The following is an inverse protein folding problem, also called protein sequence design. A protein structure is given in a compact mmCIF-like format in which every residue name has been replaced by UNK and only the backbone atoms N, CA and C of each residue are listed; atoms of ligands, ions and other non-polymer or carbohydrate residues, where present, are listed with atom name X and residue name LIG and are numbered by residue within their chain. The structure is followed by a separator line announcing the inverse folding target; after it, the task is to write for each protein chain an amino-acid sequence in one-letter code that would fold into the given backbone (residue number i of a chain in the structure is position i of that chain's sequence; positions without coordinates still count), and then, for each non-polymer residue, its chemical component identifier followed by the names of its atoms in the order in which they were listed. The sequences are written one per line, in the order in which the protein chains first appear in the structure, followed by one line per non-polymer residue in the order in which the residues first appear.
data_IF_012740193481
#
_entry.id   IF_012740193481
#
_cell.length_a   1.000
_cell.length_b   1.000
_cell.length_c   1.000
_cell.angle_alpha   90.00
_cell.angle_beta   90.00
_cell.angle_gamma   90.00
#
_symmetry.space_group_name_H-M   'P 1'
#
loop_
_entity.id
_entity.type
_entity.pdbx_description
1 polymer ?
#
# COMPACT_ATOMS: atom_id res chain seq x y z
N UNK A 1 -37.56 -14.49 47.20
CA UNK A 1 -36.70 -14.90 47.86
C UNK A 1 -35.17 -14.47 47.12
N UNK A 2 -34.49 -13.69 47.86
CA UNK A 2 -34.46 -11.82 47.34
C UNK A 2 -33.26 -11.43 46.66
N UNK A 3 -34.06 -10.90 46.19
CA UNK A 3 -33.74 -9.32 46.33
C UNK A 3 -32.29 -8.56 45.86
N UNK A 4 -32.31 -7.93 44.95
CA UNK A 4 -31.59 -6.15 45.06
C UNK A 4 -30.83 -6.20 43.51
N UNK A 5 -31.00 -5.14 43.04
CA UNK A 5 -31.49 -3.68 42.55
C UNK A 5 -30.80 -2.78 43.31
N UNK A 6 -29.50 -2.31 42.85
CA UNK A 6 -29.08 -0.57 43.55
C UNK A 6 -29.29 0.05 42.28
N UNK A 7 -29.97 0.54 42.27
CA UNK A 7 -30.02 2.16 41.80
C UNK A 7 -29.22 3.43 42.57
N UNK A 8 -28.22 4.24 42.01
CA UNK A 8 -27.92 5.83 42.36
C UNK A 8 -27.48 6.12 41.04
N UNK A 9 -28.49 6.80 40.50
CA UNK A 9 -28.46 8.85 40.88
C UNK A 9 -27.15 9.39 40.41
N UNK A 10 -27.16 10.24 39.21
CA UNK A 10 -26.85 11.84 38.85
C UNK A 10 -26.92 12.77 39.69
N UNK A 11 -26.02 14.03 39.76
CA UNK A 11 -26.77 14.96 40.35
C UNK A 11 -26.37 16.01 38.72
N UNK A 12 -27.57 16.79 38.59
CA UNK A 12 -27.52 17.70 37.79
C UNK A 12 -26.99 19.29 38.14
N UNK A 13 -26.60 19.85 37.51
CA UNK A 13 -26.43 21.50 37.24
C UNK A 13 -26.27 22.54 37.91
N UNK A 14 -25.44 23.33 38.04
CA UNK A 14 -25.52 24.65 38.47
C UNK A 14 -24.50 25.65 38.56
N UNK A 15 -24.00 25.67 37.43
CA UNK A 15 -24.24 27.84 37.20
C UNK A 15 -23.41 28.87 38.39
N UNK A 16 -22.71 29.25 37.34
CA UNK A 16 -22.13 30.41 37.99
C UNK A 16 -20.46 30.94 37.31
N UNK A 17 -21.05 31.62 36.05
CA UNK A 17 -20.20 32.97 36.12
C UNK A 17 -20.75 34.57 36.50
N UNK A 18 -20.05 35.41 36.72
CA UNK A 18 -19.33 36.09 35.84
C UNK A 18 -18.33 37.18 36.34
N UNK A 19 -17.87 38.23 35.00
CA UNK A 19 -16.51 39.24 35.64
C UNK A 19 -15.98 39.48 36.23
N UNK A 20 -14.98 39.95 35.64
CA UNK A 20 -14.54 40.82 35.03
C UNK A 20 -13.06 41.80 34.60
N UNK A 21 -13.23 41.96 33.14
CA UNK A 21 -12.29 42.98 32.48
C UNK A 21 -10.90 43.80 32.93
N UNK A 22 -9.87 43.79 32.69
CA UNK A 22 -9.06 44.60 32.24
C UNK A 22 -8.18 44.98 31.36
N UNK A 23 -7.82 45.68 30.39
CA UNK A 23 -7.10 46.53 29.48
C UNK A 23 -5.68 46.51 29.27
N UNK A 24 -5.25 46.19 27.90
CA UNK A 24 -4.59 46.47 27.42
C UNK A 24 -3.08 47.07 27.51
N UNK A 25 -1.99 47.36 26.58
CA UNK A 25 -0.70 46.89 25.88
C UNK A 25 -0.05 47.79 26.02
N UNK A 26 1.44 47.34 25.48
CA UNK A 26 2.89 48.01 25.25
C UNK A 26 4.10 47.23 24.79
N UNK A 27 4.18 46.73 23.49
CA UNK A 27 5.20 47.67 22.56
C UNK A 27 6.64 47.32 23.02
N UNK A 28 7.18 47.20 21.86
CA UNK A 28 8.76 47.42 21.24
C UNK A 28 9.46 45.84 21.55
N UNK A 29 9.80 45.09 20.53
CA UNK A 29 11.20 45.67 19.93
C UNK A 29 11.38 44.68 18.29
N UNK A 30 11.59 45.64 17.23
CA UNK A 30 11.85 45.13 16.04
C UNK A 30 13.56 44.68 16.46
N UNK A 31 13.79 43.46 15.62
CA UNK A 31 15.54 43.65 15.27
C UNK A 31 15.80 42.74 14.03
N UNK A 32 16.12 43.33 12.51
CA UNK A 32 17.12 43.23 11.73
C UNK A 32 18.02 42.37 12.22
N UNK A 33 18.53 41.63 11.59
CA UNK A 33 19.35 40.62 11.70
C UNK A 33 19.90 40.64 10.00
N UNK A 34 21.36 41.23 9.38
CA UNK A 34 21.76 41.42 8.21
C UNK A 34 22.50 39.59 8.45
N UNK A 35 22.64 39.48 6.77
CA UNK A 35 23.60 38.85 6.27
C UNK A 35 24.92 38.87 6.79
N UNK A 36 25.18 37.39 6.84
CA UNK A 36 27.15 37.16 6.49
C UNK A 36 26.89 35.91 5.82
N UNK A 37 27.99 36.18 5.03
CA UNK A 37 27.93 34.94 3.15
C UNK A 37 29.33 34.26 4.25
N UNK A 38 29.81 32.97 4.34
CA UNK A 38 31.07 32.13 4.04
C UNK A 38 30.15 30.48 3.40
N UNK A 39 30.75 30.46 2.09
CA UNK A 39 30.27 29.35 1.75
C UNK A 39 31.79 27.96 1.72
N UNK A 40 31.74 27.18 2.08
CA UNK A 40 32.06 26.07 1.35
C UNK A 40 31.63 24.84 1.74
N UNK A 41 31.29 23.70 0.20
CA UNK A 41 31.47 22.54 0.16
C UNK A 41 30.33 22.12 -0.05
N UNK A 42 30.06 21.82 -1.31
CA UNK A 42 28.38 21.56 -2.13
C UNK A 42 29.28 20.25 -2.45
N UNK A 43 28.11 18.94 -1.62
CA UNK A 43 28.33 17.57 -2.25
C UNK A 43 26.95 17.08 -3.31
N UNK A 44 27.66 16.55 -4.19
CA UNK A 44 27.05 15.95 -4.77
C UNK A 44 25.65 15.21 -4.86
N UNK A 45 24.76 15.96 -4.49
CA UNK A 45 23.03 15.59 -4.73
C UNK A 45 22.59 16.53 -5.83
N UNK A 46 22.83 17.05 -7.23
CA UNK A 46 22.43 17.84 -7.67
C UNK A 46 23.05 17.40 -9.54
N UNK A 47 22.04 15.85 -9.73
CA UNK A 47 22.00 15.33 -10.59
C UNK A 47 20.53 14.35 -11.30
N UNK A 48 19.82 14.72 -10.36
CA UNK A 48 18.00 14.50 -10.20
C UNK A 48 17.23 15.34 -10.74
N UNK A 49 17.58 16.28 -11.25
CA UNK A 49 16.92 18.18 -11.93
C UNK A 49 17.16 18.30 -13.26
N UNK A 50 17.43 17.23 -14.30
CA UNK A 50 16.89 17.18 -15.65
C UNK A 50 16.24 16.12 -16.21
N UNK A 51 14.96 15.43 -16.51
CA UNK A 51 14.52 14.55 -16.56
C UNK A 51 13.13 14.49 -16.86
N UNK A 52 12.27 15.95 -17.17
CA UNK A 52 10.84 15.62 -16.60
C UNK A 52 10.53 16.68 -18.07
N UNK A 53 11.77 17.03 -18.99
CA UNK A 53 11.27 18.11 -20.08
C UNK A 53 11.87 17.83 -21.25
N UNK A 54 11.06 16.32 -22.06
CA UNK A 54 11.60 15.92 -23.43
C UNK A 54 10.63 15.06 -23.68
N UNK A 55 8.94 15.17 -23.41
CA UNK A 55 7.94 14.26 -24.70
C UNK A 55 7.40 14.79 -25.24
N UNK A 56 7.87 15.56 -26.43
CA UNK A 56 7.08 15.98 -28.09
C UNK A 56 8.02 15.91 -28.85
N UNK A 57 7.08 14.52 -29.74
CA UNK A 57 7.89 13.84 -30.94
C UNK A 57 8.13 14.55 -31.88
N UNK A 58 8.53 13.37 -33.26
CA UNK A 58 8.30 13.69 -34.57
C UNK A 58 8.70 11.78 -35.46
N UNK A 59 7.42 11.35 -35.63
CA UNK A 59 7.71 10.02 -36.77
C UNK A 59 7.81 11.18 -38.05
N UNK A 60 9.24 10.92 -38.81
CA UNK A 60 9.04 10.58 -40.69
C UNK A 60 10.42 10.44 -41.10
N UNK A 61 10.65 9.09 -41.69
CA UNK A 61 11.15 9.14 -42.83
C UNK A 61 12.46 9.82 -43.51
N UNK A 62 13.28 8.26 -43.67
CA UNK A 62 13.99 8.45 -45.05
C UNK A 62 15.55 8.82 -45.35
N UNK A 63 16.08 7.62 -45.77
CA UNK A 63 17.17 8.14 -47.06
C UNK A 63 18.42 8.60 -46.64
N UNK A 64 19.71 7.13 -46.64
CA UNK A 64 20.49 7.66 -47.20
C UNK A 64 21.99 7.14 -46.63
N UNK A 65 22.73 5.85 -46.94
CA UNK A 65 23.81 6.04 -47.38
C UNK A 65 24.96 6.21 -46.74
N UNK A 66 26.32 5.11 -46.62
CA UNK A 66 27.63 4.91 -46.89
C UNK A 66 28.70 5.51 -46.06
N UNK A 67 29.20 4.48 -45.94
CA UNK A 67 31.11 3.73 -46.04
C UNK A 67 31.62 3.74 -44.57
N UNK A 68 31.54 2.29 -44.42
CA UNK A 68 32.66 1.19 -44.43
C UNK A 68 33.72 1.11 -43.84
N UNK A 69 34.72 0.20 -43.42
CA UNK A 69 35.76 -0.61 -42.65
C UNK A 69 35.79 -0.67 -41.39
N UNK A 70 35.39 -2.00 -41.40
CA UNK A 70 36.11 -3.44 -41.11
C UNK A 70 37.27 -3.67 -40.61
N UNK A 71 36.87 -4.04 -39.23
CA UNK A 71 38.05 -5.18 -38.78
C UNK A 71 39.61 -5.11 -38.41
N UNK A 72 40.45 -5.62 -37.17
CA UNK A 72 39.89 -6.73 -36.35
C UNK A 72 41.36 -7.35 -36.23
N UNK A 73 41.37 -7.59 -35.11
CA UNK A 73 42.13 -8.84 -34.57
C UNK A 73 42.91 -8.41 -33.59
N UNK A 74 43.53 -9.49 -32.96
CA UNK A 74 44.26 -9.76 -31.50
C UNK A 74 45.40 -9.86 -31.94
N UNK A 75 46.09 -10.16 -30.49
CA UNK A 75 48.01 -10.36 -30.82
C UNK A 75 48.57 -10.39 -29.33
N UNK A 76 47.89 -11.53 -28.11
CA UNK A 76 48.71 -11.69 -26.81
C UNK A 76 50.21 -12.39 -27.31
N UNK A 77 50.88 -11.93 -26.85
CA UNK A 77 51.99 -12.95 -26.14
C UNK A 77 52.79 -12.38 -25.36
N UNK A 78 53.12 -12.83 -23.96
CA UNK A 78 54.51 -13.42 -22.98
C UNK A 78 55.40 -12.33 -22.99
N UNK A 79 56.78 -12.54 -21.95
CA UNK A 79 56.62 -13.30 -20.71
C UNK A 79 57.93 -12.25 -20.33
N UNK A 80 57.58 -12.85 -18.67
CA UNK A 80 58.98 -12.47 -17.82
C UNK A 80 59.96 -11.55 -18.14
N UNK A 81 61.14 -11.05 -17.23
CA UNK A 81 61.88 -11.61 -16.67
C UNK A 81 61.77 -10.97 -14.69
N UNK A 82 62.34 -11.37 -13.70
CA UNK A 82 62.49 -10.70 -12.43
C UNK A 82 63.93 -10.53 -12.60
N UNK A 83 64.61 -9.91 -11.43
CA UNK A 83 65.25 -10.90 -10.24
C UNK A 83 65.14 -10.23 -8.58
N UNK A 84 65.69 -11.36 -8.22
CA UNK A 84 65.84 -11.59 -6.96
C UNK A 84 66.65 -10.88 -6.06
N UNK A 85 66.76 -9.98 -4.79
CA UNK A 85 67.34 -10.64 -3.77
C UNK A 85 67.50 -9.59 -2.53
N UNK A 86 67.41 -10.33 -1.22
CA UNK A 86 68.22 -10.66 -0.41
C UNK A 86 67.03 -10.12 0.79
N UNK A 87 67.69 -10.43 2.36
CA UNK A 87 66.59 -10.41 3.41
C UNK A 87 67.24 -9.33 4.48
N UNK A 88 66.07 -9.16 5.20
CA UNK A 88 66.86 -9.60 6.76
C UNK A 88 65.59 -9.07 7.80
N UNK A 89 64.98 -10.21 8.18
CA UNK A 89 63.52 -10.02 9.29
C UNK A 89 63.24 -8.83 10.47
N UNK A 90 61.90 -9.45 11.01
CA UNK A 90 61.84 -8.88 12.39
C UNK A 90 60.34 -9.76 12.62
N UNK A 91 59.90 -10.50 13.27
CA UNK A 91 58.60 -11.05 13.42
C UNK A 91 57.57 -9.63 14.48
N UNK A 92 56.34 -9.52 13.70
CA UNK A 92 55.53 -9.55 14.89
C UNK A 92 54.14 -9.87 14.26
N UNK A 93 53.59 -10.58 15.39
CA UNK A 93 52.50 -11.08 15.36
C UNK A 93 50.96 -10.84 14.26
N UNK A 94 49.72 -11.40 13.91
CA UNK A 94 49.57 -10.66 12.84
C UNK A 94 48.00 -10.08 13.96
N UNK A 95 47.65 -8.99 13.67
CA UNK A 95 46.76 -8.93 13.29
C UNK A 95 45.66 -9.80 12.72
N UNK A 96 44.42 -9.92 13.98
CA UNK A 96 43.44 -10.45 13.30
C UNK A 96 42.50 -10.41 12.01
N UNK A 97 42.81 -10.40 11.22
CA UNK A 97 41.95 -10.57 9.97
C UNK A 97 40.61 -11.14 10.54
N UNK A 98 39.14 -10.27 10.63
CA UNK A 98 38.06 -10.66 10.79
C UNK A 98 37.82 -11.61 9.59
N UNK A 99 37.55 -12.34 9.79
CA UNK A 99 37.07 -13.49 8.60
C UNK A 99 35.37 -12.85 8.15
N UNK A 100 35.29 -12.49 7.05
CA UNK A 100 34.31 -12.22 6.42
C UNK A 100 34.49 -14.21 6.15
N UNK A 101 33.73 -15.00 7.47
CA UNK A 101 32.94 -16.29 6.94
C UNK A 101 31.78 -16.03 6.26
N UNK A 102 31.96 -16.37 4.83
CA UNK A 102 30.84 -16.22 3.90
C UNK A 102 29.96 -17.09 4.38
N UNK A 103 29.03 -16.45 4.96
CA UNK A 103 27.80 -16.76 5.42
C UNK A 103 26.38 -17.32 4.12
N UNK A 104 26.48 -16.72 3.25
CA UNK A 104 26.17 -17.15 2.17
C UNK A 104 25.37 -18.22 1.60
N UNK A 105 26.67 -19.32 1.59
CA UNK A 105 26.10 -20.71 1.89
C UNK A 105 25.26 -21.36 2.39
N UNK A 106 25.35 -20.81 3.72
CA UNK A 106 24.48 -21.49 4.71
C UNK A 106 23.10 -21.02 4.37
N UNK A 107 22.23 -19.47 4.56
CA UNK A 107 21.20 -19.45 3.96
C UNK A 107 20.97 -19.34 2.99
N UNK A 108 21.35 -19.22 1.46
CA UNK A 108 20.74 -20.46 0.61
C UNK A 108 20.54 -21.69 0.74
N UNK A 109 20.89 -22.36 1.68
CA UNK A 109 20.58 -23.72 1.68
C UNK A 109 19.25 -24.01 2.55
N UNK A 110 18.91 -22.94 3.28
CA UNK A 110 17.31 -22.89 4.69
C UNK A 110 16.56 -23.95 4.26
N UNK A 111 15.78 -22.93 3.07
CA UNK A 111 14.86 -23.69 2.55
C UNK A 111 15.32 -24.80 1.56
N UNK A 112 15.79 -25.75 1.76
CA UNK A 112 16.40 -26.11 -0.09
C UNK A 112 15.39 -27.77 0.45
N UNK A 113 15.08 -27.89 -0.99
CA UNK A 113 13.86 -28.75 -1.07
C UNK A 113 12.29 -28.38 0.06
N UNK A 114 12.17 -27.67 0.54
CA UNK A 114 10.55 -26.76 0.99
C UNK A 114 10.17 -26.37 -0.15
N UNK A 115 8.80 -26.94 -0.56
CA UNK A 115 8.08 -26.29 -1.74
C UNK A 115 7.27 -25.35 -0.91
N UNK A 116 6.52 -24.40 -1.74
CA UNK A 116 6.08 -23.34 -0.65
C UNK A 116 4.87 -22.96 -1.62
N UNK A 117 3.86 -23.00 -1.69
CA UNK A 117 2.82 -22.40 -2.45
C UNK A 117 1.95 -21.33 -2.44
N UNK A 118 2.77 -20.20 -2.89
CA UNK A 118 2.47 -18.59 -3.08
C UNK A 118 1.08 -18.64 -3.55
N UNK A 119 0.08 -17.72 -3.27
CA UNK A 119 -0.85 -17.44 -3.78
C UNK A 119 -0.92 -15.53 -4.18
N UNK A 120 -1.63 -15.21 -4.63
CA UNK A 120 -2.00 -13.62 -4.37
C UNK A 120 -3.42 -12.80 -4.69
N UNK A 121 -3.93 -11.66 -4.57
CA UNK A 121 -4.96 -11.03 -4.72
C UNK A 121 -5.09 -10.69 -6.22
N UNK A 122 -6.18 -11.08 -6.18
CA UNK A 122 -6.93 -10.73 -7.31
C UNK A 122 -6.92 -9.15 -7.87
N UNK A 123 -5.67 -8.14 -7.58
CA UNK A 123 -5.73 -6.45 -7.99
C UNK A 123 -4.65 -6.48 -8.16
N UNK A 124 -4.21 -5.50 -9.31
CA UNK A 124 -2.40 -5.40 -10.09
C UNK A 124 -1.60 -4.86 -8.54
N UNK A 125 -2.19 -3.78 -7.85
CA UNK A 125 -1.35 -3.59 -6.39
C UNK A 125 -0.51 -4.47 -6.06
N UNK A 126 -1.48 -5.74 -5.77
CA UNK A 126 -0.90 -6.86 -5.11
C UNK A 126 0.42 -7.51 -5.18
N UNK A 127 0.61 -7.25 -6.52
CA UNK A 127 1.08 -8.01 -7.34
C UNK A 127 2.90 -7.63 -7.15
N UNK A 128 3.47 -6.58 -7.23
CA UNK A 128 5.06 -6.76 -6.98
C UNK A 128 5.09 -7.18 -5.72
N UNK A 129 4.42 -6.88 -4.52
CA UNK A 129 4.75 -7.06 -3.16
C UNK A 129 5.03 -8.49 -3.15
N UNK A 130 3.80 -9.55 -3.44
CA UNK A 130 3.99 -10.60 -3.87
C UNK A 130 5.53 -11.44 -4.26
N UNK A 131 5.56 -10.94 -5.52
CA UNK A 131 6.84 -11.33 -6.33
C UNK A 131 7.96 -10.83 -5.70
N UNK A 132 8.21 -9.77 -5.03
CA UNK A 132 9.15 -9.38 -3.74
C UNK A 132 9.64 -10.93 -2.75
N UNK A 133 8.73 -11.10 -1.95
CA UNK A 133 8.19 -11.84 -0.98
C UNK A 133 8.67 -13.98 -1.68
N UNK A 134 8.19 -13.63 -3.27
CA UNK A 134 9.01 -15.12 -3.74
C UNK A 134 10.06 -15.00 -3.73
N UNK A 135 10.19 -13.95 -4.55
CA UNK A 135 11.71 -13.64 -4.82
C UNK A 135 13.15 -13.32 -3.54
N UNK A 136 12.73 -13.09 -2.84
CA UNK A 136 13.76 -12.80 -1.32
C UNK A 136 13.43 -14.75 -0.59
N UNK A 137 12.57 -15.40 -0.62
CA UNK A 137 12.61 -16.83 -0.23
C UNK A 137 13.38 -17.63 -1.28
N UNK A 138 13.40 -17.51 -2.39
CA UNK A 138 14.07 -18.45 -3.50
C UNK A 138 15.55 -18.13 -3.16
N UNK A 139 16.11 -17.13 -2.72
CA UNK A 139 17.39 -16.61 -2.52
C UNK A 139 17.89 -17.29 -0.99
N UNK A 140 16.83 -17.82 -0.55
CA UNK A 140 17.07 -18.98 1.42
C UNK A 140 17.09 -20.24 0.61
N UNK A 141 16.72 -20.27 -0.54
CA UNK A 141 16.39 -21.89 -0.98
C UNK A 141 14.97 -22.73 -1.17
N UNK A 142 14.07 -21.67 -1.06
CA UNK A 142 12.68 -22.91 -0.98
C UNK A 142 12.48 -22.70 -2.11
N UNK A 143 11.55 -23.81 -3.11
CA UNK A 143 11.06 -23.57 -4.08
C UNK A 143 9.70 -22.62 -4.12
N UNK A 144 9.36 -21.37 -4.76
CA UNK A 144 8.31 -21.07 -4.24
C UNK A 144 7.09 -20.63 -6.09
N UNK A 145 5.79 -21.55 -5.59
CA UNK A 145 5.37 -21.77 -6.61
C UNK A 145 5.01 -19.72 -7.46
N UNK A 146 5.01 -19.27 -8.56
CA UNK A 146 4.36 -18.28 -9.30
C UNK A 146 3.19 -18.23 -8.47
N UNK A 147 2.77 -16.74 -7.92
CA UNK A 147 2.14 -16.40 -7.41
C UNK A 147 0.43 -16.09 -8.02
N UNK A 148 1.07 -15.89 -9.58
CA UNK A 148 -0.18 -15.68 -10.59
C UNK A 148 -0.97 -16.82 -11.18
N UNK A 149 -0.46 -18.10 -10.35
CA UNK A 149 -0.73 -19.55 -10.67
C UNK A 149 -1.78 -19.63 -9.74
N UNK A 150 -2.29 -18.49 -8.77
CA UNK A 150 -3.09 -18.80 -7.56
C UNK A 150 -3.58 -17.32 -7.22
N UNK A 151 -4.18 -16.75 -8.07
CA UNK A 151 -4.64 -15.49 -7.81
C UNK A 151 -6.41 -15.30 -7.46
N UNK A 152 -6.90 -14.89 -6.29
CA UNK A 152 -7.58 -14.97 -5.76
C UNK A 152 -8.62 -14.06 -5.19
N UNK A 153 -9.81 -13.82 -4.94
CA UNK A 153 -10.28 -12.84 -4.29
C UNK A 153 -10.37 -13.37 -2.70
N UNK A 154 -10.37 -12.39 -1.79
CA UNK A 154 -10.53 -12.61 -0.38
C UNK A 154 -11.25 -13.78 0.26
N UNK A 155 -11.91 -13.98 0.06
CA UNK A 155 -12.67 -15.30 0.68
C UNK A 155 -12.40 -16.50 0.35
N UNK A 156 -11.72 -16.70 -0.97
CA UNK A 156 -11.25 -17.87 -1.30
C UNK A 156 -10.00 -17.94 -0.95
N UNK A 157 -8.95 -16.73 -0.71
CA UNK A 157 -7.87 -16.63 -0.21
C UNK A 157 -7.42 -17.36 1.22
N UNK A 158 -8.42 -16.48 1.61
CA UNK A 158 -8.83 -16.98 3.36
C UNK A 158 -8.53 -18.76 3.72
N UNK A 159 -10.17 -19.03 2.52
CA UNK A 159 -10.36 -20.45 2.77
C UNK A 159 -9.08 -21.31 2.22
N UNK A 160 -8.54 -21.05 1.32
CA UNK A 160 -6.91 -21.63 0.44
C UNK A 160 -5.91 -21.73 1.68
N UNK A 161 -5.58 -20.72 2.62
CA UNK A 161 -4.76 -20.85 3.41
C UNK A 161 -5.60 -21.67 4.52
N UNK A 162 -6.68 -21.74 5.24
CA UNK A 162 -7.10 -22.12 6.01
C UNK A 162 -7.34 -23.56 6.02
N UNK A 163 -7.48 -24.31 4.81
CA UNK A 163 -7.69 -25.68 4.32
C UNK A 163 -6.40 -26.37 3.51
N UNK A 164 -5.34 -25.10 3.88
CA UNK A 164 -3.59 -25.87 3.75
C UNK A 164 -3.56 -26.28 2.25
N UNK A 165 -4.27 -25.16 1.58
CA UNK A 165 -3.75 -25.88 0.12
C UNK A 165 -2.99 -24.23 -0.74
N UNK A 166 -2.78 -23.48 0.41
CA UNK A 166 -1.84 -22.19 -0.27
C UNK A 166 -1.25 -21.83 1.45
N UNK A 167 -0.07 -21.58 1.30
CA UNK A 167 0.76 -21.53 2.66
C UNK A 167 0.47 -20.34 2.52
N UNK A 168 0.87 -19.21 2.38
CA UNK A 168 0.28 -17.45 2.53
C UNK A 168 0.14 -16.83 1.58
N UNK A 169 0.35 -15.64 1.57
CA UNK A 169 -0.05 -14.50 0.23
C UNK A 169 0.24 -12.79 1.11
N UNK A 170 0.34 -12.12 0.90
CA UNK A 170 1.07 -10.60 1.51
C UNK A 170 0.00 -9.80 1.00
N UNK A 171 -1.25 -10.04 1.03
CA UNK A 171 -1.94 -8.90 0.07
C UNK A 171 -3.72 -9.00 1.18
N UNK A 172 -3.03 -8.78 2.66
CA UNK A 172 -4.49 -8.97 3.90
C UNK A 172 -4.62 -7.77 3.88
N UNK A 173 -5.52 -7.33 3.97
CA UNK A 173 -5.89 -5.51 4.43
C UNK A 173 -6.51 -5.39 5.63
N UNK A 174 -6.01 -5.27 6.40
CA UNK A 174 -6.70 -4.98 8.16
C UNK A 174 -7.28 -3.62 8.31
N UNK A 175 -8.10 -3.59 9.05
CA UNK A 175 -9.15 -4.60 9.86
C UNK A 175 -10.06 -4.63 8.52
N UNK A 176 -10.39 -4.93 7.50
CA UNK A 176 -11.27 -5.14 6.19
C UNK A 176 -11.33 -6.71 6.53
N UNK A 177 -10.28 -7.30 6.32
CA UNK A 177 -10.39 -8.83 5.89
C UNK A 177 -10.73 -9.37 7.17
N UNK A 178 -10.78 -8.71 8.31
CA UNK A 178 -10.97 -9.44 9.37
C UNK A 178 -12.76 -10.21 9.63
N UNK A 179 -13.47 -10.05 8.48
CA UNK A 179 -14.66 -10.74 8.51
C UNK A 179 -14.18 -12.10 7.59
N UNK A 180 -13.17 -11.85 6.61
CA UNK A 180 -12.74 -12.90 6.34
C UNK A 180 -11.86 -14.15 6.71
N UNK A 181 -11.13 -13.48 7.84
CA UNK A 181 -10.08 -14.36 9.04
C UNK A 181 -11.10 -14.93 9.95
N UNK A 182 -12.21 -13.82 10.29
CA UNK A 182 -12.94 -14.97 11.46
C UNK A 182 -13.94 -15.56 10.71
N UNK A 183 -14.21 -15.72 9.60
CA UNK A 183 -15.25 -16.42 9.00
C UNK A 183 -15.18 -18.35 9.51
N UNK A 184 -16.61 -18.60 9.61
CA UNK A 184 -16.87 -20.21 10.20
C UNK A 184 -16.93 -21.16 9.10
N UNK A 185 -15.49 -21.93 9.18
CA UNK A 185 -15.76 -23.47 8.60
C UNK A 185 -16.59 -24.24 8.65
N UNK A 186 -16.90 -25.52 8.21
CA UNK A 186 -17.92 -26.12 7.75
C UNK A 186 -17.95 -27.26 8.96
N UNK A 187 -16.24 -27.08 9.76
CA UNK A 187 -15.99 -28.03 10.94
C UNK A 187 -17.06 -27.59 12.27
N UNK A 188 -16.82 -25.90 12.09
CA UNK A 188 -17.37 -25.43 13.55
C UNK A 188 -16.06 -24.29 13.87
N UNK A 189 -15.13 -24.66 13.07
CA UNK A 189 -13.95 -23.84 13.86
C UNK A 189 -13.53 -22.30 12.40
N UNK A 190 -12.67 -21.03 13.44
CA UNK A 190 -12.93 -20.58 12.45
C UNK A 190 -11.63 -20.12 11.65
N UNK A 191 -11.63 -19.80 10.48
CA UNK A 191 -10.77 -19.27 9.43
C UNK A 191 -9.17 -18.91 10.13
N UNK A 192 -9.34 -18.45 11.39
CA UNK A 192 -8.39 -17.53 12.41
C UNK A 192 -7.86 -19.09 13.08
N UNK A 193 -8.84 -20.03 13.56
CA UNK A 193 -7.53 -21.21 14.24
C UNK A 193 -6.43 -21.49 13.50
N UNK A 194 -6.77 -21.58 11.92
CA UNK A 194 -5.61 -22.31 11.21
C UNK A 194 -5.01 -20.89 10.05
N UNK A 195 -4.96 -19.91 10.26
CA UNK A 195 -4.01 -18.51 10.02
C UNK A 195 -3.42 -17.69 10.75
N UNK A 196 -2.30 -17.41 10.33
CA UNK A 196 -1.67 -16.47 11.54
C UNK A 196 -1.88 -15.11 10.52
N UNK A 197 -1.71 -13.61 11.40
CA UNK A 197 -2.10 -12.36 11.04
C UNK A 197 -0.22 -12.12 11.21
N UNK A 198 0.85 -11.82 10.15
CA UNK A 198 2.23 -12.00 10.90
C UNK A 198 2.02 -10.36 10.19
N UNK A 199 2.75 -9.64 11.49
CA UNK A 199 2.60 -8.06 11.08
C UNK A 199 4.21 -7.92 10.61
N UNK A 200 4.14 -6.27 9.81
CA UNK A 200 5.23 -6.04 9.19
C UNK A 200 5.47 -5.08 7.71
N UNK A 201 4.52 -5.94 7.58
CA UNK A 201 4.78 -5.04 5.55
C UNK A 201 4.60 -3.88 5.16
N UNK A 202 3.12 -3.47 5.84
CA UNK A 202 2.78 -1.92 5.34
C UNK A 202 1.38 -1.72 6.75
N UNK A 203 2.32 -0.85 7.98
CA UNK A 203 1.64 -0.62 9.23
C UNK A 203 1.19 1.13 9.04
N UNK A 204 -0.73 1.02 8.84
CA UNK A 204 -1.38 1.99 9.09
C UNK A 204 -1.21 2.74 7.54
N UNK A 205 -0.88 2.37 6.48
CA UNK A 205 -0.53 3.12 5.43
C UNK A 205 -1.66 2.74 4.16
N UNK A 206 -2.22 1.89 4.44
CA UNK A 206 -3.45 1.68 3.77
C UNK A 206 -4.30 2.92 3.37
N UNK A 207 -4.52 3.42 2.26
CA UNK A 207 -5.20 4.94 2.74
C UNK A 207 -6.64 4.75 1.09
N UNK A 208 -7.64 4.50 2.17
CA UNK A 208 -8.96 4.58 1.43
C UNK A 208 -10.00 5.37 1.10
N UNK A 209 -10.96 5.44 0.30
CA UNK A 209 -12.44 6.27 0.29
C UNK A 209 -12.48 6.74 -1.46
N UNK A 210 -13.46 7.47 -1.22
CA UNK A 210 -13.84 8.13 -2.20
C UNK A 210 -13.34 9.28 -3.10
N UNK A 211 -13.26 9.50 -4.40
CA UNK A 211 -12.82 10.13 -5.37
C UNK A 211 -13.53 10.98 -5.69
N UNK A 212 -13.84 12.69 -5.78
CA UNK A 212 -14.98 13.24 -7.09
C UNK A 212 -14.30 13.89 -7.75
N UNK A 213 -14.72 14.44 -8.73
CA UNK A 213 -13.93 15.66 -10.04
C UNK A 213 -13.82 16.28 -9.15
N UNK A 214 -12.66 16.88 -9.64
CA UNK A 214 -12.34 18.40 -8.46
C UNK A 214 -13.53 19.31 -9.05
N UNK A 215 -13.63 19.73 -10.54
CA UNK A 215 -13.99 20.53 -11.39
C UNK A 215 -15.49 20.27 -10.48
N UNK A 216 -16.44 19.91 -10.44
CA UNK A 216 -17.47 19.01 -10.20
C UNK A 216 -17.98 19.57 -8.67
N UNK A 217 -16.81 19.18 -8.21
CA UNK A 217 -16.81 19.55 -6.07
C UNK A 217 -16.57 20.98 -6.30
N UNK A 218 -16.05 21.87 -6.69
CA UNK A 218 -15.68 23.19 -6.68
C UNK A 218 -17.10 23.84 -7.29
N UNK A 219 -17.39 23.67 -8.77
CA UNK A 219 -18.18 24.45 -9.16
C UNK A 219 -20.11 24.66 -7.90
N UNK A 220 -20.09 23.45 -8.06
CA UNK A 220 -21.47 22.59 -6.73
C UNK A 220 -21.02 23.16 -5.21
N UNK A 221 -19.96 23.23 -5.10
CA UNK A 221 -19.72 23.04 -3.13
C UNK A 221 -19.69 22.33 -2.69
N UNK A 222 -19.24 21.08 -3.28
CA UNK A 222 -19.66 20.00 -3.05
C UNK A 222 -18.78 19.51 -1.62
N UNK A 223 -18.76 19.26 -0.38
CA UNK A 223 -17.86 18.90 0.56
C UNK A 223 -17.92 17.58 1.23
N UNK A 224 -19.28 16.36 1.06
CA UNK A 224 -19.36 15.55 1.29
C UNK A 224 -20.16 14.71 1.07
N UNK A 225 -20.15 13.40 0.77
CA UNK A 225 -21.05 12.30 0.69
C UNK A 225 -22.52 12.77 0.73
N UNK A 226 -22.62 12.69 2.45
CA UNK A 226 -23.71 13.19 3.33
C UNK A 226 -24.67 14.59 1.94
N UNK A 227 -24.25 15.57 1.65
CA UNK A 227 -23.97 16.23 0.68
C UNK A 227 -25.01 15.89 -0.59
N UNK A 228 -24.39 15.03 -1.16
CA UNK A 228 -24.56 14.11 -2.33
C UNK A 228 -26.44 13.74 -2.27
N UNK A 229 -26.16 12.76 -0.86
CA UNK A 229 -27.06 12.03 -0.69
C UNK A 229 -28.41 13.37 -0.19
N UNK A 230 -27.93 14.48 0.84
CA UNK A 230 -29.28 15.53 1.31
C UNK A 230 -29.81 16.21 0.40
N UNK A 231 -29.30 16.44 -0.41
CA UNK A 231 -29.27 17.59 -1.78
C UNK A 231 -29.81 16.81 -3.46
N UNK A 232 -30.99 16.68 -4.10
CA UNK A 232 -31.70 16.22 -4.75
C UNK A 232 -30.88 16.85 -6.56
N UNK A 233 -30.15 18.26 -6.05
CA UNK A 233 -30.01 18.69 -7.19
C UNK A 233 -28.53 18.51 -7.37
N UNK A 234 -27.72 17.95 -6.39
CA UNK A 234 -26.26 17.42 -6.30
C UNK A 234 -26.07 16.05 -6.35
N UNK A 235 -27.28 15.33 -5.94
CA UNK A 235 -28.06 13.95 -6.47
C UNK A 235 -27.49 13.87 -8.03
N UNK A 236 -28.53 14.89 -8.70
CA UNK A 236 -29.61 14.53 -9.87
C UNK A 236 -27.63 14.68 -11.05
N UNK A 237 -26.47 15.38 -10.01
CA UNK A 237 -25.27 15.39 -11.31
C UNK A 237 -24.33 13.85 -11.01
N UNK A 238 -24.83 13.09 -10.61
CA UNK A 238 -24.29 11.97 -10.50
C UNK A 238 -25.63 10.31 -10.90
N UNK A 239 -26.89 11.01 -10.90
CA UNK A 239 -27.89 10.52 -11.51
C UNK A 239 -27.86 10.15 -12.93
N UNK A 240 -27.03 8.71 -13.54
CA UNK A 240 -26.77 8.40 -14.60
C UNK A 240 -27.94 8.11 -16.03
N UNK A 241 -28.50 7.19 -15.21
CA UNK A 241 -29.87 6.53 -15.88
C UNK A 241 -31.58 6.98 -15.66
N UNK A 242 -31.40 7.82 -14.64
CA UNK A 242 -32.47 9.03 -14.37
C UNK A 242 -33.78 8.70 -13.23
N UNK A 243 -33.06 7.49 -12.71
CA UNK A 243 -33.75 6.66 -11.51
C UNK A 243 -34.21 8.08 -10.28
N UNK A 244 -32.94 8.53 -10.13
CA UNK A 244 -33.02 9.83 -9.05
C UNK A 244 -32.44 9.56 -8.00
N UNK A 245 -31.76 8.32 -8.36
CA UNK A 245 -30.34 7.89 -7.01
C UNK A 245 -29.11 8.18 -7.89
N UNK A 246 -27.89 8.59 -7.18
CA UNK A 246 -26.81 9.40 -7.63
C UNK A 246 -25.73 7.98 -7.40
N UNK A 247 -25.29 7.47 -8.46
CA UNK A 247 -24.14 6.17 -8.26
C UNK A 247 -22.95 6.88 -8.70
N UNK A 248 -22.43 6.17 -7.75
CA UNK A 248 -21.14 6.08 -7.66
C UNK A 248 -20.40 4.43 -7.77
N UNK A 249 -19.26 4.58 -8.72
CA UNK A 249 -18.56 3.54 -8.76
C UNK A 249 -17.75 2.75 -7.65
N UNK A 250 -18.32 1.81 -6.84
CA UNK A 250 -17.62 1.37 -5.61
C UNK A 250 -16.98 0.17 -6.24
N UNK A 251 -17.17 -1.05 -5.59
CA UNK A 251 -15.95 -2.06 -5.70
C UNK A 251 -16.72 -3.18 -6.46
N UNK A 252 -16.06 -4.43 -6.99
CA UNK A 252 -16.72 -5.51 -6.68
C UNK A 252 -17.20 -6.31 -5.99
N UNK A 253 -17.91 -6.86 -6.01
CA UNK A 253 -19.18 -8.02 -5.17
C UNK A 253 -18.03 -8.25 -4.55
N UNK A 254 -16.89 -9.47 -5.33
CA UNK A 254 -16.02 -10.37 -3.87
C UNK A 254 -14.58 -9.70 -2.91
N UNK A 255 -14.75 -8.34 -3.47
CA UNK A 255 -14.08 -7.30 -2.38
C UNK A 255 -14.89 -6.96 -1.22
N UNK A 256 -13.88 -6.94 -0.03
CA UNK A 256 -14.48 -6.41 1.00
C UNK A 256 -15.00 -4.81 1.22
N UNK A 257 -14.03 -4.15 0.26
CA UNK A 257 -14.93 -2.81 -0.30
C UNK A 257 -16.21 -2.77 -0.09
N UNK A 258 -16.59 -3.85 -1.54
CA UNK A 258 -18.27 -3.56 -1.50
C UNK A 258 -19.14 -3.76 -0.24
N UNK A 259 -18.67 -4.42 0.64
CA UNK A 259 -19.46 -4.98 1.56
C UNK A 259 -19.32 -3.89 2.67
N UNK A 260 -18.22 -3.39 2.97
CA UNK A 260 -18.13 -1.94 4.09
C UNK A 260 -18.77 -0.58 3.07
N UNK A 261 -19.09 -0.43 1.64
CA UNK A 261 -19.75 0.20 1.12
C UNK A 261 -21.11 0.51 1.21
N UNK A 262 -21.33 -0.94 1.34
CA UNK A 262 -23.03 -1.15 1.59
C UNK A 262 -23.09 -0.84 2.74
N UNK A 263 -22.28 -1.45 3.74
CA UNK A 263 -22.74 -0.97 4.95
C UNK A 263 -22.74 0.62 5.79
N UNK A 264 -22.05 1.61 4.84
CA UNK A 264 -21.88 2.69 5.10
C UNK A 264 -23.09 3.03 4.36
N UNK A 265 -23.20 3.02 3.47
CA UNK A 265 -24.50 3.09 2.48
C UNK A 265 -26.16 3.14 3.98
N UNK A 266 -26.17 1.67 4.74
CA UNK A 266 -26.79 1.79 5.73
C UNK A 266 -26.66 2.44 6.75
N UNK A 267 -25.48 2.68 7.15
CA UNK A 267 -25.17 3.08 8.75
C UNK A 267 -25.60 4.71 8.70
N UNK A 268 -24.98 5.32 7.27
CA UNK A 268 -25.10 6.90 6.80
C UNK A 268 -26.58 7.01 7.19
N UNK A 269 -27.70 5.79 6.20
CA UNK A 269 -29.24 6.21 5.53
C UNK A 269 -29.02 7.19 4.39
N UNK A 270 -27.85 6.61 3.69
CA UNK A 270 -27.96 7.46 1.90
C UNK A 270 -29.23 6.61 1.07
N UNK A 271 -30.08 6.94 1.70
CA UNK A 271 -31.02 6.73 0.84
C UNK A 271 -31.10 7.04 -1.25
N UNK A 272 -30.72 8.21 -1.34
CA UNK A 272 -30.14 8.76 -2.63
C UNK A 272 -29.37 8.55 -3.28
N UNK A 273 -28.17 7.44 -2.41
CA UNK A 273 -26.93 6.90 -3.23
C UNK A 273 -27.06 5.55 -3.48
N UNK A 274 -26.55 4.53 -4.39
CA UNK A 274 -25.75 3.55 -4.84
C UNK A 274 -24.83 2.98 -5.57
N UNK A 275 -24.35 2.38 -5.29
CA UNK A 275 -23.07 1.71 -5.42
C UNK A 275 -23.17 1.26 -7.06
N UNK A 276 -22.25 1.17 -7.95
CA UNK A 276 -22.04 0.56 -8.98
C UNK A 276 -21.31 -0.54 -8.69
N UNK A 277 -21.79 -2.19 -8.91
CA UNK A 277 -20.87 -2.94 -9.08
C UNK A 277 -20.54 -3.56 -10.80
N UNK A 278 -19.15 -3.71 -10.56
CA UNK A 278 -18.80 -4.02 -11.71
C UNK A 278 -17.07 -4.52 -11.66
N UNK A 279 -16.85 -5.26 -12.48
CA UNK A 279 -15.46 -4.81 -12.81
C UNK A 279 -14.66 -3.29 -12.56
N UNK A 280 -13.62 -3.94 -11.35
CA UNK A 280 -12.87 -2.40 -10.62
C UNK A 280 -12.76 -1.60 -12.40
N UNK A 281 -11.25 -2.51 -12.96
CA UNK A 281 -10.81 -1.67 -14.11
C UNK A 281 -11.55 -0.69 -14.77
N UNK A 282 -12.99 -1.89 -14.88
CA UNK A 282 -13.79 -1.06 -16.15
C UNK A 282 -14.46 0.30 -15.82
N UNK A 283 -14.46 0.04 -14.09
CA UNK A 283 -15.51 1.42 -13.86
C UNK A 283 -13.95 2.58 -13.53
N UNK A 284 -12.84 1.88 -13.03
CA UNK A 284 -11.80 2.78 -12.94
C UNK A 284 -11.78 3.82 -14.51
N UNK A 285 -11.12 2.92 -15.09
CA UNK A 285 -10.98 3.62 -16.84
C UNK A 285 -12.14 4.60 -16.99
N UNK A 286 -13.96 4.16 -17.13
CA UNK A 286 -14.70 4.93 -17.13
C UNK A 286 -14.72 6.35 -16.51
N UNK A 287 -14.80 5.99 -14.56
CA UNK A 287 -14.27 7.13 -14.33
C UNK A 287 -12.97 7.95 -13.93
N UNK A 288 -11.76 7.50 -14.69
CA UNK A 288 -10.93 8.54 -15.27
C UNK A 288 -11.40 9.43 -16.62
N UNK A 289 -12.09 8.57 -17.71
CA UNK A 289 -12.44 9.23 -18.94
C UNK A 289 -13.45 10.55 -18.42
N UNK A 290 -14.37 10.59 -17.06
CA UNK A 290 -15.34 11.43 -16.98
C UNK A 290 -14.61 12.64 -16.16
N UNK A 291 -13.39 11.98 -14.98
CA UNK A 291 -12.95 13.20 -14.38
C UNK A 291 -12.22 14.14 -15.21
N UNK A 292 -11.12 13.55 -16.14
CA UNK A 292 -10.64 14.30 -17.16
C UNK A 292 -11.42 15.47 -18.22
N UNK A 293 -12.48 14.59 -18.45
CA UNK A 293 -13.42 15.49 -19.21
C UNK A 293 -14.41 16.72 -18.13
N UNK A 294 -13.87 16.34 -16.93
CA UNK A 294 -14.59 17.23 -16.01
C UNK A 294 -15.87 17.09 -15.64
N UNK A 295 -16.23 16.13 -15.84
CA UNK A 295 -17.76 15.53 -15.77
C UNK A 295 -17.72 14.57 -14.54
N UNK A 296 -19.12 14.85 -13.59
CA UNK A 296 -19.55 14.29 -12.47
C UNK A 296 -18.89 12.79 -12.37
N UNK A 297 -18.70 12.18 -11.37
CA UNK A 297 -17.95 11.28 -11.07
C UNK A 297 -17.76 10.91 -9.52
N UNK A 298 -17.56 10.04 -8.61
CA UNK A 298 -17.69 9.62 -7.36
C UNK A 298 -17.11 8.33 -8.01
N UNK A 299 -15.75 7.72 -7.43
CA UNK A 299 -15.42 6.42 -7.09
C UNK A 299 -14.47 5.99 -5.97
N UNK A 300 -14.83 5.04 -5.51
CA UNK A 300 -13.86 4.17 -4.42
C UNK A 300 -12.40 3.76 -4.55
N UNK A 301 -11.10 4.21 -4.21
CA UNK A 301 -9.94 3.68 -4.68
C UNK A 301 -8.87 3.79 -3.11
N UNK A 302 -7.81 3.39 -3.56
CA UNK A 302 -7.16 2.83 -2.23
C UNK A 302 -6.16 3.69 -2.67
N UNK A 303 -4.99 3.48 -1.43
CA UNK A 303 -3.57 3.49 -1.57
C UNK A 303 -2.30 2.54 -0.56
N UNK A 304 -1.46 1.81 -0.83
CA UNK A 304 -0.47 2.16 -2.31
C UNK A 304 -1.33 1.75 -3.58
N UNK A 305 -1.44 2.54 -4.73
CA UNK A 305 -1.93 1.84 -5.81
C UNK A 305 -1.23 2.74 -7.31
N UNK A 306 -1.35 2.35 -8.46
CA UNK A 306 -1.18 3.04 -9.29
C UNK A 306 -2.30 4.08 -10.13
N UNK A 307 -3.58 3.71 -9.44
CA UNK A 307 -5.09 4.52 -9.94
C UNK A 307 -4.75 5.78 -9.23
N UNK A 308 -4.08 6.09 -8.31
CA UNK A 308 -3.96 7.60 -7.98
C UNK A 308 -3.05 8.26 -8.62
N UNK A 309 -2.24 7.79 -9.50
CA UNK A 309 -1.38 8.48 -10.97
C UNK A 309 -1.86 9.03 -11.74
N UNK A 310 -3.31 8.15 -11.91
CA UNK A 310 -4.60 8.72 -13.25
C UNK A 310 -5.70 9.80 -12.59
N UNK A 311 -6.24 9.70 -11.33
CA UNK A 311 -7.05 10.25 -10.70
C UNK A 311 -5.93 11.00 -9.50
N UNK A 312 -5.26 11.97 -9.89
CA UNK A 312 -4.52 12.99 -9.05
C UNK A 312 -5.32 13.29 -8.22
N UNK A 313 -5.33 13.46 -6.97
CA UNK A 313 -5.85 14.42 -5.64
C UNK A 313 -5.01 15.34 -6.04
N UNK A 314 -6.46 16.73 -6.13
CA UNK A 314 -5.63 17.98 -5.96
C UNK A 314 -5.36 18.45 -7.52
N UNK A 315 -5.30 17.43 -8.63
CA UNK A 315 -5.05 17.60 -9.73
C UNK A 315 -6.90 18.05 -10.50
N UNK A 316 -7.22 16.79 -10.88
CA UNK A 316 -8.55 16.09 -11.60
C UNK A 316 -9.34 15.66 -10.85
N UNK A 317 -9.16 15.11 -9.49
CA UNK A 317 -10.09 15.13 -8.52
C UNK A 317 -9.57 15.31 -7.14
N UNK A 318 -10.38 15.12 -5.80
CA UNK A 318 -10.60 15.50 -4.48
C UNK A 318 -10.88 14.23 -3.66
N UNK A 319 -10.18 13.76 -2.70
CA UNK A 319 -10.76 12.61 -1.90
C UNK A 319 -11.80 13.69 -1.29
N UNK A 320 -12.98 12.87 -1.30
CA UNK A 320 -14.46 13.16 -0.96
C UNK A 320 -14.60 12.80 0.50
N UNK A 321 -15.32 13.74 1.71
CA UNK A 321 -14.84 13.66 2.92
C UNK A 321 -16.56 12.92 3.11
N UNK A 322 -16.65 12.28 3.97
CA UNK A 322 -17.33 11.18 4.46
C UNK A 322 -18.33 11.80 5.44
N UNK A 323 -18.32 12.14 6.38
CA UNK A 323 -19.40 12.43 7.67
C UNK A 323 -17.71 12.65 8.49
N UNK A 324 -17.64 13.78 9.30
CA UNK A 324 -16.95 14.14 9.99
C UNK A 324 -16.55 13.75 11.65
N UNK A 325 -18.47 13.40 11.79
CA UNK A 325 -18.74 12.97 13.27
C UNK A 325 -18.95 11.57 13.45
N UNK A 326 -19.59 11.36 12.44
CA UNK A 326 -20.05 9.71 12.56
C UNK A 326 -19.34 8.53 11.84
N UNK A 327 -18.64 7.29 11.70
CA UNK A 327 -17.57 6.81 11.49
C UNK A 327 -18.46 5.22 11.79
N UNK A 328 -18.82 4.49 10.55
CA UNK A 328 -19.49 3.37 10.90
C UNK A 328 -18.46 2.75 11.85
N UNK A 329 -19.15 1.57 12.48
CA UNK A 329 -18.89 1.27 13.78
C UNK A 329 -18.98 -0.11 13.39
N UNK A 330 -18.85 -0.89 14.95
CA UNK A 330 -19.21 -2.38 15.01
C UNK A 330 -20.57 -2.79 15.20
N UNK A 331 -21.73 -2.08 14.46
CA UNK A 331 -22.94 -2.27 14.78
C UNK A 331 -23.44 -3.09 14.15
N UNK A 332 -22.71 -3.51 12.55
CA UNK A 332 -23.37 -4.08 11.83
C UNK A 332 -24.61 -3.85 11.09
N UNK A 333 -24.90 -2.34 10.68
CA UNK A 333 -25.97 -2.19 10.05
C UNK A 333 -26.73 -2.91 8.84
N UNK A 334 -26.30 -3.46 8.38
CA UNK A 334 -26.50 -4.37 7.17
C UNK A 334 -27.13 -6.07 7.59
N UNK A 335 -26.88 -5.94 8.75
CA UNK A 335 -27.35 -7.36 9.32
C UNK A 335 -26.31 -8.85 9.37
N UNK A 336 -25.43 -8.04 8.24
CA UNK A 336 -25.13 -9.96 7.33
C UNK A 336 -23.75 -10.33 8.36
N UNK A 337 -23.37 -11.38 8.07
CA UNK A 337 -22.27 -12.01 9.04
C UNK A 337 -20.58 -11.37 9.11
N UNK A 338 -20.46 -11.34 9.89
CA UNK A 338 -18.99 -10.49 9.86
C UNK A 338 -18.96 -9.76 9.85
N UNK A 339 -20.50 -8.69 9.52
CA UNK A 339 -20.42 -6.96 9.42
C UNK A 339 -19.84 -6.52 10.70
N UNK A 340 -19.83 -6.72 11.77
CA UNK A 340 -19.10 -5.60 12.72
C UNK A 340 -17.50 -5.75 12.66
N UNK A 341 -16.86 -6.55 11.99
CA UNK A 341 -15.65 -6.46 11.69
C UNK A 341 -15.37 -4.92 10.39
N UNK A 342 -16.42 -4.49 10.09
CA UNK A 342 -16.65 -3.35 8.85
C UNK A 342 -15.99 -2.37 9.50
N UNK A 343 -15.89 -2.34 11.05
CA UNK A 343 -15.56 -0.75 11.98
C UNK A 343 -14.42 -0.23 11.15
N UNK A 344 -14.49 1.15 10.61
CA UNK A 344 -13.39 1.57 10.12
C UNK A 344 -13.00 3.46 10.91
N UNK A 345 -13.52 3.03 12.39
CA UNK A 345 -13.13 4.41 13.53
C UNK A 345 -11.47 4.16 13.75
N UNK A 346 -10.83 5.43 14.08
CA UNK A 346 -11.99 6.74 14.10
C UNK A 346 -11.38 7.38 12.40
N UNK A 347 -11.30 6.52 11.48
CA UNK A 347 -10.97 7.38 9.69
C UNK A 347 -9.94 7.75 10.08
N UNK A 348 -9.43 8.28 8.43
CA UNK A 348 -8.78 8.91 8.09
C UNK A 348 -8.98 10.35 7.76
N UNK A 349 -8.07 11.70 8.54
CA UNK A 349 -8.07 13.07 8.73
C UNK A 349 -6.72 14.07 8.08
N UNK A 350 -6.04 12.59 7.75
CA UNK A 350 -4.60 12.68 7.22
C UNK A 350 -4.17 14.31 6.22
N UNK A 351 -5.58 14.68 5.29
CA UNK A 351 -5.00 15.30 4.50
C UNK A 351 -5.61 16.45 4.50
N UNK A 352 -4.66 17.37 3.84
CA UNK A 352 -5.14 18.92 4.00
C UNK A 352 -6.23 19.26 2.34
N UNK A 353 -6.28 20.45 2.72
CA UNK A 353 -7.39 21.29 1.72
C UNK A 353 -6.68 21.13 0.41
N UNK A 354 -5.53 20.49 -0.23
CA UNK A 354 -5.31 20.44 -1.19
C UNK A 354 -6.01 19.17 -2.23
N UNK A 355 -5.77 18.09 -1.35
CA UNK A 355 -5.89 16.91 -1.87
C UNK A 355 -7.73 16.73 -1.17
N UNK A 356 -8.29 17.08 -0.49
CA UNK A 356 -9.00 16.38 0.13
C UNK A 356 -10.66 17.55 0.59
N UNK A 357 -11.21 17.25 0.23
CA UNK A 357 -12.58 18.37 0.62
C UNK A 357 -12.52 18.64 2.39
N UNK A 358 -12.97 19.58 2.82
CA UNK A 358 -12.83 20.23 3.95
C UNK A 358 -14.42 20.18 5.18
N UNK A 359 -14.12 20.00 5.60
CA UNK A 359 -13.01 19.00 6.75
C UNK A 359 -12.55 17.42 6.79
N UNK A 360 -11.39 17.18 6.08
CA UNK A 360 -11.34 16.07 5.76
C UNK A 360 -11.32 15.00 7.02
N UNK A 361 -11.99 13.95 6.57
CA UNK A 361 -12.23 12.79 6.77
C UNK A 361 -12.98 11.89 5.87
N UNK A 362 -12.53 10.61 5.46
CA UNK A 362 -12.35 10.08 4.41
C UNK A 362 -13.61 8.73 5.06
N UNK A 363 -13.42 8.45 6.09
CA UNK A 363 -14.94 7.34 6.62
C UNK A 363 -14.14 6.41 6.64
N UNK A 364 -12.63 5.94 6.55
CA UNK A 364 -12.14 4.67 6.26
C UNK A 364 -11.03 4.42 7.41
N UNK A 365 -10.65 3.40 8.00
CA UNK A 365 -9.52 3.27 9.07
C UNK A 365 -8.20 3.57 8.33
N UNK A 366 -6.61 3.88 8.25
CA UNK A 366 -6.34 3.48 7.71
C UNK A 366 -5.70 2.26 7.75
N UNK A 367 -5.41 1.42 6.84
CA UNK A 367 -5.38 -0.44 6.87
C UNK A 367 -3.73 -0.49 7.26
N UNK A 368 -3.46 -1.96 7.79
CA UNK A 368 -2.43 -2.53 7.98
C UNK A 368 -2.51 -3.78 6.80
N UNK A 369 -1.85 -3.24 5.72
CA UNK A 369 -1.37 -4.19 4.60
C UNK A 369 -0.20 -5.13 5.15
N UNK A 370 -1.09 -6.71 5.06
CA UNK A 370 -0.23 -7.43 6.11
C UNK A 370 -0.24 -8.90 5.43
N UNK A 371 0.69 -9.83 5.67
CA UNK A 371 1.09 -11.34 5.36
C UNK A 371 0.10 -11.79 5.99
N UNK A 372 -0.58 -12.95 5.45
CA UNK A 372 -1.20 -14.16 6.43
C UNK A 372 -1.16 -15.44 6.09
N UNK A 373 -0.51 -16.48 6.81
CA UNK A 373 0.48 -17.47 6.54
C UNK A 373 -0.65 -18.68 7.55
N UNK A 374 -0.68 -19.80 6.40
CA UNK A 374 -1.28 -21.10 7.64
C UNK A 374 -0.28 -21.23 8.72
N UNK A 375 -0.77 -22.01 9.75
CA UNK A 375 -0.12 -21.90 10.68
C UNK A 375 0.88 -23.27 10.42
N UNK A 376 0.18 -24.06 10.46
CA UNK A 376 1.19 -25.42 9.85
C UNK A 376 2.36 -25.00 8.94
N UNK A 377 1.95 -24.14 7.86
CA UNK A 377 3.14 -23.29 7.10
C UNK A 377 4.50 -22.79 8.07
N UNK A 378 3.65 -21.99 9.12
CA UNK A 378 4.58 -21.23 9.81
C UNK A 378 5.24 -22.12 11.22
N UNK A 379 4.35 -23.19 11.40
CA UNK A 379 5.49 -23.96 12.65
C UNK A 379 6.31 -24.97 11.83
N UNK A 380 6.18 -25.43 11.09
CA UNK A 380 7.29 -26.38 10.20
C UNK A 380 8.37 -25.42 9.57
N UNK A 381 7.92 -23.95 9.50
CA UNK A 381 8.82 -23.02 8.75
C UNK A 381 9.97 -22.22 9.72
N UNK A 382 9.93 -22.26 10.77
CA UNK A 382 10.55 -21.46 12.15
C UNK A 382 11.50 -19.83 11.09
N UNK A 383 12.00 -20.32 10.22
CA UNK A 383 12.52 -19.64 9.26
C UNK A 383 12.12 -18.30 8.71
N UNK A 384 10.97 -19.14 8.26
CA UNK A 384 9.52 -18.05 7.39
C UNK A 384 8.80 -17.56 8.51
N UNK A 385 8.89 -17.85 9.68
CA UNK A 385 8.18 -17.36 10.61
C UNK A 385 8.82 -16.16 11.43
N UNK A 386 10.52 -16.15 11.60
CA UNK A 386 11.07 -14.95 11.62
C UNK A 386 11.48 -14.15 10.42
N UNK A 387 11.52 -14.87 9.43
CA UNK A 387 11.63 -13.39 7.97
C UNK A 387 10.52 -12.71 7.80
N UNK A 388 9.42 -13.08 7.97
CA UNK A 388 8.00 -12.27 7.11
C UNK A 388 7.86 -11.27 8.05
N UNK A 389 7.95 -10.84 9.77
CA UNK A 389 8.08 -9.84 9.66
C UNK A 389 9.23 -8.34 9.23
N UNK A 390 10.13 -8.85 9.37
CA UNK A 390 11.51 -8.28 8.88
C UNK A 390 11.17 -7.30 7.13
N UNK A 391 10.55 -8.26 6.86
CA UNK A 391 10.66 -8.25 5.09
C UNK A 391 9.24 -6.74 5.16
N UNK A 392 10.09 -5.48 4.99
CA UNK A 392 9.17 -4.33 4.90
C UNK A 392 9.57 -3.39 3.70
N UNK A 393 9.11 -3.85 2.89
CA UNK A 393 9.74 -2.91 1.48
C UNK A 393 9.01 -1.52 1.51
N UNK A 394 9.47 -0.35 1.58
CA UNK A 394 9.04 0.98 1.02
C UNK A 394 7.83 0.94 0.51
N UNK A 395 6.50 1.73 1.17
CA UNK A 395 5.55 1.78 0.59
C UNK A 395 5.55 2.68 -0.53
N UNK A 396 6.32 3.56 -0.60
CA UNK A 396 6.88 4.64 -1.63
C UNK A 396 7.26 4.09 -2.99
N UNK A 397 8.13 2.93 -2.49
CA UNK A 397 9.19 1.86 -3.67
C UNK A 397 7.58 1.41 -4.58
N UNK A 398 7.24 0.50 -3.30
CA UNK A 398 6.54 -0.31 -3.86
C UNK A 398 5.26 0.55 -4.81
N UNK A 399 4.74 1.40 -4.26
CA UNK A 399 4.07 2.52 -4.69
C UNK A 399 4.74 3.05 -6.44
N UNK A 400 5.90 3.28 -6.76
CA UNK A 400 6.34 3.62 -7.35
C UNK A 400 6.86 2.35 -8.46
N UNK A 401 7.16 1.37 -8.06
CA UNK A 401 7.03 -0.08 -8.96
C UNK A 401 5.59 -0.44 -9.44
N UNK A 402 4.60 0.00 -8.84
CA UNK A 402 3.34 -0.12 -9.25
C UNK A 402 2.93 0.73 -10.38
N UNK A 403 3.72 1.70 -10.58
CA UNK A 403 3.47 2.78 -11.47
C UNK A 403 3.75 2.27 -13.12
N UNK A 404 5.42 1.58 -12.77
CA UNK A 404 5.80 1.00 -13.55
C UNK A 404 5.38 -0.27 -14.65
N UNK A 405 4.54 -0.99 -13.55
CA UNK A 405 3.68 -2.16 -13.57
C UNK A 405 2.62 -1.67 -14.79
N UNK A 406 1.57 -0.52 -14.37
CA UNK A 406 1.00 -0.49 -14.84
C UNK A 406 1.20 0.19 -16.38
N UNK A 407 1.84 1.13 -16.21
CA UNK A 407 3.06 1.78 -17.45
C UNK A 407 3.59 0.44 -18.95
N UNK A 408 3.85 -1.14 -18.02
CA UNK A 408 4.01 -1.56 -19.04
C UNK A 408 3.20 -3.01 -19.59
N UNK A 409 3.43 -3.89 -20.58
CA UNK A 409 2.34 -4.75 -20.50
C UNK A 409 1.49 -5.29 -19.71
N UNK A 410 1.59 -5.07 -18.69
CA UNK A 410 1.05 -5.68 -17.99
C UNK A 410 1.32 -7.69 -17.49
N UNK A 411 2.35 -8.05 -17.96
CA UNK A 411 2.70 -9.79 -18.01
C UNK A 411 3.29 -9.88 -16.94
N UNK A 412 2.93 -10.70 -16.47
CA UNK A 412 3.60 -11.61 -15.41
C UNK A 412 5.12 -11.70 -15.47
N UNK A 413 5.93 -11.68 -16.35
CA UNK A 413 7.12 -11.54 -16.91
C UNK A 413 7.82 -10.01 -16.43
N UNK A 414 6.83 -9.09 -16.85
CA UNK A 414 7.19 -8.11 -16.30
C UNK A 414 6.86 -7.35 -15.02
N UNK A 415 6.24 -8.15 -13.94
CA UNK A 415 6.18 -7.95 -12.90
C UNK A 415 7.12 -9.01 -11.53
N UNK A 416 7.72 -9.90 -12.33
CA UNK A 416 8.90 -10.84 -12.62
C UNK A 416 9.97 -9.32 -12.21
N UNK A 417 10.44 -8.84 -13.62
CA UNK A 417 11.58 -8.37 -13.88
C UNK A 417 11.81 -6.99 -12.92
N UNK A 418 10.30 -6.38 -12.67
CA UNK A 418 10.26 -5.10 -11.64
C UNK A 418 10.68 -5.22 -10.50
N UNK A 419 10.12 -6.20 -10.14
CA UNK A 419 10.59 -6.91 -8.39
C UNK A 419 12.08 -7.05 -8.47
N UNK A 420 12.23 -8.43 -9.51
CA UNK A 420 13.95 -8.47 -9.54
C UNK A 420 14.73 -7.13 -9.40
N UNK A 421 14.07 -6.16 -10.58
CA UNK A 421 15.55 -5.34 -10.11
C UNK A 421 15.10 -4.14 -8.68
N UNK A 422 14.26 -4.06 -8.45
CA UNK A 422 14.16 -3.31 -7.12
C UNK A 422 14.80 -4.38 -6.29
N UNK A 423 14.64 -5.89 -5.73
CA UNK A 423 15.41 -6.54 -5.00
C UNK A 423 17.26 -6.42 -5.63
N UNK A 424 17.53 -6.45 -6.81
CA UNK A 424 18.91 -5.98 -6.82
C UNK A 424 19.42 -4.76 -6.62
N UNK A 425 18.85 -3.20 -6.68
CA UNK A 425 18.99 -2.48 -6.24
C UNK A 425 18.95 -2.09 -5.05
N UNK A 426 18.40 -3.15 -3.88
CA UNK A 426 17.80 -3.41 -2.66
C UNK A 426 18.69 -4.40 -2.03
N UNK A 427 19.78 -5.27 -2.51
CA UNK A 427 20.56 -6.90 -1.80
C UNK A 427 20.71 -6.24 -0.75
N UNK A 428 21.58 -5.14 -0.18
CA UNK A 428 22.03 -5.00 1.45
C UNK A 428 20.58 -5.30 2.38
N UNK A 429 19.66 -4.50 1.69
CA UNK A 429 18.43 -4.51 2.93
C UNK A 429 17.58 -5.90 2.93
N UNK A 430 17.53 -6.49 1.63
CA UNK A 430 17.17 -7.85 1.63
C UNK A 430 17.99 -9.03 2.04
N UNK A 431 19.52 -8.99 2.25
CA UNK A 431 19.98 -9.74 3.04
C UNK A 431 20.67 -9.45 4.05
N UNK A 432 19.79 -8.58 4.69
CA UNK A 432 19.97 -8.41 6.16
C UNK A 432 18.43 -8.87 6.78
N UNK A 433 17.33 -8.88 5.77
CA UNK A 433 16.38 -9.56 6.65
C UNK A 433 16.40 -11.08 6.64
N UNK A 434 17.11 -11.54 5.52
CA UNK A 434 17.51 -13.06 5.62
C UNK A 434 18.64 -13.39 6.71
N UNK A 435 19.37 -12.64 6.95
CA UNK A 435 20.71 -12.87 8.30
C UNK A 435 19.77 -12.86 9.61
N UNK A 436 19.32 -11.62 9.81
CA UNK A 436 18.87 -11.43 11.08
C UNK A 436 17.17 -12.84 11.02
N UNK A 437 16.62 -13.29 9.95
CA UNK A 437 16.09 -14.18 10.14
C UNK A 437 16.80 -15.40 10.41
N UNK A 438 17.99 -15.69 9.91
CA UNK A 438 18.82 -17.26 9.79
C UNK A 438 18.75 -16.90 11.30
N UNK A 439 19.81 -16.37 12.05
CA UNK A 439 20.31 -15.91 13.40
C UNK A 439 19.28 -16.01 14.59
N UNK A 440 18.08 -16.10 14.03
CA UNK A 440 16.94 -16.37 14.97
C UNK A 440 16.54 -17.69 15.05
N UNK A 441 16.98 -18.71 14.14
CA UNK A 441 16.79 -20.10 14.10
C UNK A 441 18.02 -21.08 14.66
N UNK A 442 19.11 -20.03 14.16
CA UNK A 442 20.74 -21.02 14.52
C UNK A 442 20.41 -21.59 15.96
#
# INVERSE_FOLDING_TARGET
MPVHLVAFLAPRVRSGRPNGLSSRPLCDACRTAHYSREGKHMNKSMKLLIALLAVFGLVAAACGDDDDSTTADAGASDAADEPAADETGAEDAPAEDAADEDHSDDISSIGAGVEVTMGRANWASGYIQAEIYKQTLEQAGYTVSSPSLLELDPSAGYLAMAEGSMDFWTNSWYPGHLSWHEAELTDGSLVGDHVSIVDGLFAGAGVQGFLITKSVAEENGITSMQQINDDPAIAALFDTDGNGTAEIFGCQESWTCDNIITAQIAYYGWDNIEQTIASYDAMFAQATDLANAGDPMVIYTWTPSSYVTTLIPGDNVLWLTMEETDIIDDSNPSGVEGGEFYDQRPGFDGFGADFCTQPCQLGWKPADIQVTASNDFLAANPFVEALFPLMRPSVIDVSILQVEQSNGDGSEAAVESIAAGWIADNQDLVSSWLEEAAAAVS
#
